data_IF_305120267220
#
_entry.id   IF_305120267220
#
_cell.length_a   1.000
_cell.length_b   1.000
_cell.length_c   1.000
_cell.angle_alpha   90.00
_cell.angle_beta   90.00
_cell.angle_gamma   90.00
#
_symmetry.space_group_name_H-M   'P 1'
#
loop_
_entity.id
_entity.type
_entity.pdbx_description
1 polymer ?
#
# COMPACT_ATOMS: atom_id res chain seq x y z
N UNK A 1 -23.72 7.78 5.74
CA UNK A 1 -23.06 6.46 4.90
C UNK A 1 -21.34 7.20 4.41
N UNK A 2 -22.03 7.31 3.11
CA UNK A 2 -21.11 7.69 1.86
C UNK A 2 -20.12 9.09 2.19
N UNK A 3 -21.06 10.14 2.93
CA UNK A 3 -19.95 11.08 3.57
C UNK A 3 -18.32 10.59 4.45
N UNK A 4 -18.90 9.73 5.34
CA UNK A 4 -17.70 9.35 6.01
C UNK A 4 -16.82 8.32 5.76
N UNK A 5 -17.18 7.67 4.94
CA UNK A 5 -16.27 6.76 3.92
C UNK A 5 -15.52 7.60 2.76
N UNK A 6 -16.09 8.77 2.21
CA UNK A 6 -15.13 9.66 1.25
C UNK A 6 -14.36 10.39 2.60
N UNK A 7 -15.02 11.01 3.09
CA UNK A 7 -13.68 11.81 4.39
C UNK A 7 -13.01 10.72 4.92
N UNK A 8 -13.31 9.84 5.46
CA UNK A 8 -11.98 8.35 5.67
C UNK A 8 -10.96 8.78 4.36
N UNK A 9 -11.40 8.37 2.99
CA UNK A 9 -10.41 8.20 2.32
C UNK A 9 -9.24 9.09 1.86
N UNK A 10 -10.41 10.63 1.90
CA UNK A 10 -8.99 11.38 1.82
C UNK A 10 -8.15 11.73 2.64
N UNK A 11 -8.50 11.47 3.89
CA UNK A 11 -7.40 11.29 5.70
C UNK A 11 -6.56 10.95 4.88
N UNK A 12 -6.62 9.05 4.86
CA UNK A 12 -5.58 8.44 4.46
C UNK A 12 -4.75 8.94 3.31
N UNK A 13 -5.19 9.25 2.46
CA UNK A 13 -4.33 9.65 1.05
C UNK A 13 -3.18 10.72 1.18
N UNK A 14 -4.29 11.73 2.70
CA UNK A 14 -3.14 12.77 2.85
C UNK A 14 -2.04 12.24 3.82
N UNK A 15 -2.43 11.38 4.51
CA UNK A 15 -1.44 11.18 5.47
C UNK A 15 -0.58 9.77 5.31
N UNK A 16 -0.73 9.52 3.76
CA UNK A 16 0.36 8.44 3.23
C UNK A 16 1.22 9.25 2.73
N UNK A 17 0.47 10.44 2.50
CA UNK A 17 1.58 11.23 1.15
C UNK A 17 2.88 12.29 2.29
N UNK A 18 1.88 12.88 3.21
CA UNK A 18 3.03 13.57 4.56
C UNK A 18 3.87 12.12 5.40
N UNK A 19 3.50 10.98 5.57
CA UNK A 19 4.21 9.94 5.72
C UNK A 19 5.47 9.51 4.97
N UNK A 20 5.27 9.28 3.00
CA UNK A 20 5.76 9.21 2.22
C UNK A 20 7.27 10.61 2.19
N UNK A 21 6.27 11.67 2.18
CA UNK A 21 7.34 12.96 2.65
C UNK A 21 8.52 12.42 3.56
N UNK A 22 7.65 12.82 4.82
CA UNK A 22 8.81 12.68 6.31
C UNK A 22 9.72 11.30 5.54
N UNK A 23 9.31 10.17 5.53
CA UNK A 23 10.42 9.10 5.03
C UNK A 23 11.62 9.59 3.84
N UNK A 24 10.67 10.37 3.00
CA UNK A 24 11.72 10.63 1.66
C UNK A 24 13.34 11.92 2.41
N UNK A 25 12.09 12.81 3.57
CA UNK A 25 13.20 13.45 4.39
C UNK A 25 14.11 12.73 5.33
N UNK A 26 13.85 11.52 5.60
CA UNK A 26 14.71 10.92 6.53
C UNK A 26 15.87 10.26 6.05
N UNK A 27 15.44 9.97 4.36
CA UNK A 27 17.03 9.34 3.35
C UNK A 27 18.16 10.59 2.94
N UNK A 28 18.22 11.62 3.44
CA UNK A 28 18.52 12.74 2.92
C UNK A 28 19.24 13.20 4.19
N UNK A 29 19.13 13.11 5.52
CA UNK A 29 19.93 13.28 6.46
C UNK A 29 21.24 12.98 6.18
N UNK A 30 22.47 13.50 7.11
CA UNK A 30 23.47 12.79 5.88
C UNK A 30 24.24 11.94 7.50
N UNK A 31 23.32 11.78 8.41
CA UNK A 31 23.36 10.29 9.29
C UNK A 31 22.20 9.58 9.13
N UNK A 32 21.45 9.63 7.79
CA UNK A 32 20.16 9.04 7.65
C UNK A 32 19.97 7.50 7.48
N UNK A 33 21.41 7.13 7.02
CA UNK A 33 21.43 5.69 6.96
C UNK A 33 21.24 4.67 7.77
N UNK A 34 20.80 4.76 8.92
CA UNK A 34 20.66 4.19 10.34
C UNK A 34 19.41 4.71 10.68
N UNK A 35 18.92 5.62 10.49
CA UNK A 35 17.41 5.97 10.42
C UNK A 35 16.36 5.58 9.41
N UNK A 36 16.72 5.54 8.53
CA UNK A 36 16.55 4.45 7.25
C UNK A 36 16.41 2.84 7.32
N UNK A 37 17.03 2.57 7.60
CA UNK A 37 17.13 1.21 8.60
C UNK A 37 16.39 0.67 9.87
N UNK A 38 16.25 1.63 10.46
CA UNK A 38 15.20 1.36 11.51
C UNK A 38 13.74 1.28 10.99
N UNK A 39 13.30 2.73 10.53
CA UNK A 39 12.24 2.97 9.73
C UNK A 39 11.57 2.00 8.72
N UNK A 40 12.37 1.18 8.03
CA UNK A 40 12.06 0.22 7.29
C UNK A 40 12.01 -1.11 7.88
N UNK A 41 12.57 -1.47 8.75
CA UNK A 41 12.73 -2.59 9.80
C UNK A 41 11.23 -2.50 10.40
N UNK A 42 10.53 -1.35 11.16
CA UNK A 42 10.09 -1.42 11.68
C UNK A 42 8.97 -1.18 10.76
N UNK A 43 8.86 -0.95 9.79
CA UNK A 43 7.56 -1.03 8.67
C UNK A 43 7.83 -2.22 8.23
N UNK A 44 8.24 -2.87 7.62
CA UNK A 44 8.56 -3.99 7.69
C UNK A 44 7.56 -5.40 8.31
N UNK A 45 7.76 -4.90 10.04
CA UNK A 45 7.02 -5.93 11.09
C UNK A 45 5.62 -5.48 10.99
N UNK A 46 5.38 -3.56 10.92
CA UNK A 46 4.25 -3.64 10.66
C UNK A 46 3.09 -3.65 10.00
N UNK A 47 3.94 -4.07 8.79
CA UNK A 47 3.64 -4.93 7.51
C UNK A 47 2.78 -6.14 7.52
N UNK A 48 4.13 -6.87 8.09
CA UNK A 48 4.10 -8.25 8.23
C UNK A 48 2.71 -8.45 9.50
N UNK A 49 2.32 -7.94 10.65
CA UNK A 49 1.48 -7.67 11.57
C UNK A 49 0.55 -7.82 10.78
N UNK A 50 0.49 -6.30 10.05
CA UNK A 50 -1.59 -6.38 9.14
C UNK A 50 -1.51 -7.04 8.66
N UNK A 51 -0.76 -8.28 7.72
CA UNK A 51 -0.77 -9.00 7.01
C UNK A 51 -1.77 -10.27 7.90
N UNK A 52 -1.03 -10.38 9.02
CA UNK A 52 -1.48 -11.66 9.87
C UNK A 52 -3.13 -11.06 10.21
N UNK A 53 -2.96 -9.76 10.96
CA UNK A 53 -4.45 -9.09 10.58
C UNK A 53 -5.17 -9.41 9.71
N UNK A 54 -4.80 -9.11 8.05
CA UNK A 54 -5.81 -9.32 7.10
C UNK A 54 -5.96 -10.59 6.73
N UNK A 55 -5.03 -11.74 7.40
CA UNK A 55 -5.22 -13.57 7.00
C UNK A 55 -6.40 -13.86 8.16
N UNK A 56 -5.78 -13.59 9.10
CA UNK A 56 -7.29 -14.02 10.33
C UNK A 56 -9.03 -13.47 10.63
N UNK A 57 -8.36 -12.25 10.19
CA UNK A 57 -9.43 -11.74 10.20
C UNK A 57 -10.31 -11.12 9.18
N UNK A 58 -10.09 -11.39 7.91
CA UNK A 58 -10.58 -10.36 7.00
C UNK A 58 -11.50 -12.04 6.37
N UNK A 59 -10.98 -13.05 6.19
CA UNK A 59 -12.07 -14.37 6.09
C UNK A 59 -13.02 -14.21 6.77
N UNK A 60 -13.26 -14.42 8.06
CA UNK A 60 -14.71 -14.07 9.05
C UNK A 60 -15.09 -12.98 8.57
N UNK A 61 -14.74 -11.69 8.81
CA UNK A 61 -15.44 -10.04 8.70
C UNK A 61 -15.72 -10.28 7.40
N UNK A 62 -15.97 -11.02 6.09
CA UNK A 62 -16.39 -10.88 5.30
C UNK A 62 -17.37 -12.07 4.90
N UNK A 63 -17.58 -12.85 5.31
CA UNK A 63 -18.56 -13.92 5.55
C UNK A 63 -19.71 -13.41 6.38
N UNK A 64 -19.93 -12.69 7.16
CA UNK A 64 -20.81 -12.06 8.01
C UNK A 64 -21.12 -10.40 6.66
N UNK A 65 -22.69 -10.37 6.53
CA UNK A 65 -23.33 -9.12 6.10
C UNK A 65 -23.02 -7.95 6.79
N UNK A 66 -22.96 -8.01 7.82
CA UNK A 66 -22.94 -6.89 8.84
C UNK A 66 -21.92 -5.74 8.64
N UNK A 67 -20.88 -7.04 8.72
CA UNK A 67 -19.24 -6.90 8.97
C UNK A 67 -18.75 -6.07 7.80
N UNK A 68 -18.96 -6.66 6.48
CA UNK A 68 -18.61 -6.33 4.87
C UNK A 68 -17.87 -4.61 4.54
N UNK A 69 -18.77 -3.96 5.36
CA UNK A 69 -18.03 -2.62 5.01
C UNK A 69 -17.25 -2.11 5.93
N UNK A 70 -16.69 -2.39 7.07
CA UNK A 70 -15.70 -2.81 8.13
C UNK A 70 -14.68 -3.32 7.68
N UNK A 71 -14.95 -5.08 7.08
CA UNK A 71 -13.91 -5.59 6.47
C UNK A 71 -13.04 -4.43 5.16
N UNK A 72 -13.78 -4.12 4.16
CA UNK A 72 -13.83 -3.26 3.05
C UNK A 72 -12.67 -1.95 3.52
N UNK A 73 -13.05 -1.43 4.70
CA UNK A 73 -12.04 -0.27 5.15
C UNK A 73 -10.93 -0.41 5.51
N UNK A 74 -10.97 -1.66 6.23
CA UNK A 74 -9.84 -2.49 7.06
C UNK A 74 -8.68 -3.01 5.66
N UNK A 75 -9.10 -3.32 4.89
CA UNK A 75 -8.76 -4.33 3.46
C UNK A 75 -7.70 -2.31 2.90
N UNK A 76 -8.30 -1.60 2.39
CA UNK A 76 -8.10 -0.19 2.02
C UNK A 76 -7.20 0.12 3.21
N UNK A 77 -6.88 0.30 4.15
CA UNK A 77 -6.38 0.83 4.97
C UNK A 77 -4.85 -0.21 4.74
N UNK A 78 -4.99 -1.73 4.87
CA UNK A 78 -3.51 -2.71 4.99
C UNK A 78 -3.18 -2.16 3.31
N UNK A 79 -3.35 -1.85 2.46
CA UNK A 79 -3.48 -1.83 1.33
C UNK A 79 -2.14 -0.38 1.25
N UNK A 80 -2.63 0.52 1.70
CA UNK A 80 -2.13 2.07 1.98
C UNK A 80 -0.56 1.53 2.65
N UNK A 81 -1.00 0.75 3.97
CA UNK A 81 0.58 0.56 4.64
C UNK A 81 1.83 -0.49 3.55
N UNK A 82 0.96 -1.40 2.88
CA UNK A 82 1.56 -2.21 1.97
C UNK A 82 2.34 -1.48 1.19
N UNK A 83 1.56 -0.40 0.06
CA UNK A 83 1.85 0.39 -0.73
C UNK A 83 3.34 1.42 -0.18
N UNK A 84 2.65 1.97 1.03
CA UNK A 84 3.87 2.71 1.31
C UNK A 84 5.47 2.11 2.04
N UNK A 85 5.21 0.96 2.27
CA UNK A 85 6.35 0.10 2.60
C UNK A 85 7.22 -0.41 1.32
N UNK A 86 6.34 -0.71 0.15
CA UNK A 86 7.45 -1.37 -0.74
C UNK A 86 7.33 0.28 -1.24
N UNK A 87 6.75 1.14 -1.77
CA UNK A 87 7.69 2.66 -1.98
C UNK A 87 8.81 3.04 -1.40
N UNK A 88 9.05 2.96 -0.07
CA UNK A 88 10.09 3.08 0.45
C UNK A 88 10.79 2.06 0.73
N UNK A 89 11.11 0.90 0.53
CA UNK A 89 12.08 -0.23 -0.03
C UNK A 89 12.27 0.06 -1.28
N UNK A 90 11.51 0.35 -2.40
CA UNK A 90 11.36 0.28 -3.77
C UNK A 90 12.83 2.22 -3.42
N UNK A 91 12.46 3.01 -3.32
CA UNK A 91 13.09 4.30 -2.88
C UNK A 91 14.50 4.13 -2.72
N UNK A 92 14.54 3.14 -1.60
CA UNK A 92 16.14 2.91 -0.80
C UNK A 92 16.83 2.10 -1.70
N UNK A 93 16.31 0.97 -1.81
CA UNK A 93 17.26 0.03 -2.62
C UNK A 93 17.34 1.15 -4.42
N UNK A 94 16.76 1.91 -4.59
CA UNK A 94 17.11 2.19 -5.90
C UNK A 94 18.10 3.47 -5.67
N UNK A 95 18.34 4.14 -4.25
CA UNK A 95 19.11 4.91 -4.02
C UNK A 95 20.43 4.61 -3.71
N UNK A 96 20.41 3.18 -3.00
CA UNK A 96 21.59 2.27 -2.83
C UNK A 96 22.29 1.92 -4.24
N UNK A 97 21.76 1.36 -5.28
CA UNK A 97 22.52 0.92 -6.12
C UNK A 97 22.45 2.00 -7.27
N UNK A 98 22.18 2.92 -7.34
CA UNK A 98 21.90 4.17 -8.85
C UNK A 98 22.07 5.76 -8.17
N UNK A 99 22.16 5.92 -6.71
CA UNK A 99 21.73 6.90 -5.82
C UNK A 99 20.63 7.95 -6.45
N UNK A 100 21.58 9.40 -5.96
CA UNK A 100 19.82 10.02 -5.81
C UNK A 100 19.34 10.76 -7.06
N UNK A 101 20.29 10.59 -8.27
CA UNK A 101 19.48 10.99 -9.58
C UNK A 101 18.47 10.09 -10.03
N UNK A 102 18.82 9.00 -10.17
CA UNK A 102 17.63 8.00 -10.72
C UNK A 102 16.21 8.03 -9.86
N UNK A 103 16.63 8.23 -7.93
CA UNK A 103 15.81 8.21 -7.33
C UNK A 103 14.94 9.60 -7.67
N UNK A 104 15.24 10.55 -7.82
CA UNK A 104 14.44 12.10 -8.18
C UNK A 104 13.48 12.11 -9.48
N UNK A 105 14.74 11.25 -10.80
CA UNK A 105 13.64 10.72 -11.62
C UNK A 105 12.22 9.68 -11.94
N UNK A 106 12.77 8.78 -10.85
CA UNK A 106 11.68 7.86 -10.43
C UNK A 106 10.33 8.57 -9.70
N UNK A 107 10.79 9.86 -8.88
CA UNK A 107 9.46 10.43 -8.05
C UNK A 107 9.26 10.74 -9.67
N UNK A 108 9.97 11.75 -10.37
CA UNK A 108 9.23 12.72 -11.14
C UNK A 108 8.28 11.87 -12.08
N UNK A 109 8.34 10.66 -12.29
CA UNK A 109 7.43 8.90 -12.79
C UNK A 109 6.44 8.84 -11.74
N UNK A 110 5.67 9.99 -11.05
CA UNK A 110 4.43 9.84 -9.87
C UNK A 110 4.86 9.27 -8.98
N UNK A 111 6.32 8.91 -8.88
CA UNK A 111 6.79 7.83 -7.61
C UNK A 111 6.72 6.45 -7.62
N UNK A 112 5.85 6.25 -8.85
CA UNK A 112 6.08 4.99 -9.20
C UNK A 112 7.01 4.01 -9.61
N UNK A 113 7.68 4.88 -10.51
CA UNK A 113 9.02 4.51 -10.93
C UNK A 113 10.29 4.01 -10.46
N UNK A 114 10.13 4.33 -9.28
CA UNK A 114 11.06 3.62 -8.37
C UNK A 114 10.44 2.23 -8.36
N UNK A 115 9.40 1.41 -8.28
CA UNK A 115 9.16 0.45 -8.13
C UNK A 115 9.41 -0.70 -9.05
N UNK A 116 9.53 -0.45 -10.42
CA UNK A 116 10.02 -1.20 -11.32
C UNK A 116 11.04 -1.28 -11.44
N UNK A 117 11.63 -0.15 -11.41
CA UNK A 117 13.34 0.01 -11.29
C UNK A 117 14.08 -1.25 -9.83
N UNK A 118 13.37 -0.82 -8.79
CA UNK A 118 13.33 -1.63 -7.83
C UNK A 118 14.15 -3.34 -8.17
N UNK A 119 12.97 -3.63 -8.64
CA UNK A 119 12.33 -5.00 -9.10
C UNK A 119 13.57 -6.00 -10.10
N UNK A 120 14.02 -4.38 -10.76
CA UNK A 120 14.85 -4.93 -11.85
C UNK A 120 16.41 -4.75 -11.39
N UNK A 121 16.81 -3.68 -10.45
CA UNK A 121 18.02 -4.11 -9.88
C UNK A 121 18.20 -4.39 -8.87
N UNK A 122 17.47 -5.77 -8.28
CA UNK A 122 17.55 -6.55 -7.19
C UNK A 122 17.86 -7.82 -8.25
N UNK A 123 17.13 -8.05 -9.00
CA UNK A 123 16.89 -9.22 -9.80
C UNK A 123 18.65 -8.94 -10.96
N UNK A 124 19.01 -8.35 -11.33
CA UNK A 124 19.95 -7.68 -11.76
C UNK A 124 21.50 -7.88 -11.08
N UNK A 125 21.39 -7.25 -9.82
CA UNK A 125 22.19 -7.76 -8.49
C UNK A 125 22.04 -8.77 -8.06
N UNK A 126 21.30 -9.88 -8.15
CA UNK A 126 21.35 -11.55 -7.55
C UNK A 126 20.62 -10.69 -6.09
N UNK A 127 20.22 -9.81 -5.91
CA UNK A 127 19.58 -9.37 -4.30
C UNK A 127 17.88 -10.52 -4.49
N UNK A 128 17.82 -11.79 -4.16
CA UNK A 128 17.06 -12.55 -4.48
C UNK A 128 15.91 -12.45 -3.35
N UNK A 129 16.18 -12.28 -2.30
CA UNK A 129 15.44 -11.71 -0.59
C UNK A 129 14.85 -10.48 -0.43
N UNK A 130 15.46 -9.30 -1.26
CA UNK A 130 14.78 -8.90 -1.49
C UNK A 130 13.87 -7.86 -2.58
N UNK A 131 13.93 -9.06 -4.05
CA UNK A 131 13.17 -8.88 -4.60
C UNK A 131 12.18 -9.86 -4.83
N UNK A 132 12.12 -10.93 -3.47
CA UNK A 132 11.05 -11.81 -3.20
C UNK A 132 9.99 -10.94 -2.22
N UNK A 133 10.64 -10.22 -1.84
CA UNK A 133 9.86 -8.88 -0.57
C UNK A 133 9.21 -8.08 -1.18
N UNK A 134 9.68 -7.41 -2.11
CA UNK A 134 8.94 -6.44 -3.26
C UNK A 134 7.81 -7.02 -3.80
N UNK A 135 8.41 -8.20 -4.80
CA UNK A 135 7.28 -8.94 -5.38
C UNK A 135 6.11 -9.16 -4.43
N UNK A 136 6.17 -9.96 -3.03
CA UNK A 136 5.32 -10.11 -2.18
C UNK A 136 4.42 -8.71 -1.61
N UNK A 137 4.57 -7.60 -1.32
CA UNK A 137 4.48 -6.37 -1.26
C UNK A 137 3.61 -5.90 -2.38
N UNK A 138 4.07 -6.01 -3.35
CA UNK A 138 3.53 -5.41 -4.97
C UNK A 138 2.11 -6.42 -4.74
N UNK A 139 2.65 -7.68 -4.82
CA UNK A 139 1.39 -8.64 -5.12
C UNK A 139 -0.07 -8.51 -3.95
N UNK A 140 0.19 -8.33 -2.69
CA UNK A 140 -0.56 -8.09 -1.80
C UNK A 140 -1.18 -6.42 -2.09
N UNK A 141 -0.38 -5.80 -2.12
CA UNK A 141 -1.03 -4.08 -2.67
C UNK A 141 -1.95 -4.12 -3.34
N UNK A 142 -1.88 -4.77 -4.48
CA UNK A 142 -2.85 -4.94 -5.68
C UNK A 142 -3.93 -5.63 -5.38
N UNK A 143 -3.67 -6.85 -4.60
CA UNK A 143 -4.73 -8.00 -4.10
C UNK A 143 -5.66 -7.03 -3.30
N UNK A 144 -5.41 -6.41 -2.44
CA UNK A 144 -5.77 -5.50 -1.36
C UNK A 144 -6.95 -4.08 -2.10
N UNK A 145 -6.20 -3.94 -2.98
CA UNK A 145 -6.65 -2.93 -3.83
C UNK A 145 -7.75 -3.37 -4.79
N UNK A 146 -7.60 -4.42 -5.64
CA UNK A 146 -8.48 -5.09 -6.08
C UNK A 146 -9.44 -5.48 -5.45
N UNK A 147 -9.45 -6.34 -4.53
CA UNK A 147 -10.74 -7.04 -4.03
C UNK A 147 -11.35 -5.62 -3.10
N UNK A 148 -10.69 -4.60 -2.32
CA UNK A 148 -11.59 -3.30 -2.14
C UNK A 148 -12.42 -2.41 -3.36
N UNK A 149 -11.83 -2.19 -4.15
CA UNK A 149 -12.39 -1.92 -5.27
C UNK A 149 -13.69 -2.93 -6.28
N UNK A 150 -13.25 -3.97 -6.30
CA UNK A 150 -14.48 -5.03 -6.59
C UNK A 150 -15.73 -4.89 -5.40
N UNK A 151 -15.72 -4.90 -4.05
CA UNK A 151 -16.30 -4.95 -3.21
C UNK A 151 -17.02 -3.18 -3.56
N UNK A 152 -16.50 -2.03 -3.62
CA UNK A 152 -17.27 -0.85 -3.66
C UNK A 152 -18.18 -0.86 -5.33
N UNK A 153 -17.77 -1.28 -6.21
CA UNK A 153 -18.46 -1.66 -7.33
C UNK A 153 -19.98 -2.10 -7.00
N UNK A 154 -19.87 -3.32 -6.44
CA UNK A 154 -20.87 -4.32 -5.85
C UNK A 154 -22.05 -3.70 -5.28
N UNK A 155 -21.33 -2.73 -4.19
CA UNK A 155 -22.18 -2.12 -3.80
C UNK A 155 -23.09 -0.93 -4.07
N UNK A 156 -22.45 -0.21 -5.23
CA UNK A 156 -22.86 1.08 -5.90
C UNK A 156 -23.74 0.44 -6.82
N UNK A 157 -23.89 -0.77 -7.34
CA UNK A 157 -25.00 -1.20 -8.47
C UNK A 157 -26.11 -1.62 -7.71
N UNK A 158 -25.96 -2.37 -6.43
CA UNK A 158 -27.09 -2.56 -5.60
C UNK A 158 -27.74 -1.14 -5.28
N UNK A 159 -26.87 -0.34 -5.34
CA UNK A 159 -27.85 0.90 -4.91
C UNK A 159 -28.45 1.64 -5.90
N UNK A 160 -27.97 1.35 -6.77
CA UNK A 160 -28.31 2.06 -8.20
C UNK A 160 -29.79 1.29 -8.75
N UNK A 161 -29.39 -0.13 -8.06
CA UNK A 161 -30.95 -1.26 -8.56
C UNK A 161 -32.35 -0.85 -7.87
N UNK A 162 -32.30 -0.34 -7.07
CA UNK A 162 -33.27 0.46 -6.23
C UNK A 162 -34.36 -0.46 -5.99
N UNK A 163 -35.29 -0.02 -4.85
CA UNK A 163 -36.60 -0.85 -4.79
C UNK A 163 -37.29 -1.01 -5.57
N UNK A 164 -37.71 -0.29 -6.65
CA UNK A 164 -38.77 -0.17 -7.72
C UNK A 164 -38.45 -1.51 -8.60
N UNK A 165 -37.22 -2.57 -8.56
CA UNK A 165 -37.25 -3.61 -9.35
C UNK A 165 -37.60 -4.75 -8.56
N UNK A 166 -38.12 -4.61 -7.08
CA UNK A 166 -38.60 -5.70 -6.44
C UNK A 166 -40.27 -5.96 -6.15
N UNK A 167 -40.71 -4.79 -6.55
CA UNK A 167 -42.11 -4.52 -7.13
C UNK A 167 -42.94 -4.68 -8.67
N UNK A 168 -42.09 -5.66 -9.27
CA UNK A 168 -42.23 -5.82 -10.38
C UNK A 168 -42.01 -7.50 -10.75
#
# INVERSE_FOLDING_TARGET
MKTIVLKFRKLLFWSSILMALAMLVSLYLPEGEWLSDIILSVSIKFSIFILWIAILLLPPMFYFRKTRTAAACITEFSSFVFCLTLWFMSVKITNMFVGFMMVALGLLAFGIGCIPFSIFLTWYFGRWVDFEILLVLLLLCVLCRVITHMYFINVANKEDAGPDSQEQ
#
